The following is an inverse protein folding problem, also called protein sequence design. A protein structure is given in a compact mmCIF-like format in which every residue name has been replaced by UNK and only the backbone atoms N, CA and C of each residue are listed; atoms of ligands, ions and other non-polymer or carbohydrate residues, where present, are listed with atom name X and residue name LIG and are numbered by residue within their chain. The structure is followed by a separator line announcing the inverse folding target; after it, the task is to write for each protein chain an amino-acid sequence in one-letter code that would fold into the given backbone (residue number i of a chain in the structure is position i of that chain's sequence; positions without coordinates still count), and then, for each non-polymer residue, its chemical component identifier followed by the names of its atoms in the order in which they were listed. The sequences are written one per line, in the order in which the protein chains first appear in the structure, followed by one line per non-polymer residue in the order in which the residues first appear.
data_IF_697154209502
#
_entry.id   IF_697154209502
#
_cell.length_a   1.000
_cell.length_b   1.000
_cell.length_c   1.000
_cell.angle_alpha   90.00
_cell.angle_beta   90.00
_cell.angle_gamma   90.00
#
_symmetry.space_group_name_H-M   'P 1'
#
loop_
_entity.id
_entity.type
_entity.pdbx_description
1 polymer ?
#
# COMPACT_ATOMS: atom_id res chain seq x y z
N UNK A 1 -13.77 -8.52 -24.91
CA UNK A 1 -14.89 -7.73 -24.29
C UNK A 1 -14.05 -7.82 -22.50
N UNK A 2 -13.57 -8.76 -22.12
CA UNK A 2 -12.63 -9.55 -20.84
C UNK A 2 -11.60 -8.17 -21.16
N UNK A 3 -11.01 -7.85 -22.25
CA UNK A 3 -9.78 -7.01 -22.00
C UNK A 3 -9.96 -5.54 -21.74
N UNK A 4 -10.76 -5.61 -21.81
CA UNK A 4 -11.17 -3.41 -21.42
C UNK A 4 -11.66 -3.65 -19.58
N UNK A 5 -12.55 -4.52 -19.61
CA UNK A 5 -13.84 -4.77 -18.55
C UNK A 5 -13.48 -5.24 -17.33
N UNK A 6 -12.52 -6.25 -17.53
CA UNK A 6 -11.85 -7.11 -16.54
C UNK A 6 -11.24 -6.07 -15.50
N UNK A 7 -10.39 -5.20 -15.69
CA UNK A 7 -9.41 -4.46 -14.78
C UNK A 7 -10.44 -3.27 -14.31
N UNK A 8 -11.80 -3.04 -14.36
CA UNK A 8 -12.46 -1.96 -13.65
C UNK A 8 -12.82 -3.21 -12.34
N UNK A 9 -12.80 -4.44 -12.28
CA UNK A 9 -13.49 -5.16 -11.04
C UNK A 9 -12.28 -5.04 -9.74
N UNK A 10 -11.24 -4.30 -10.36
CA UNK A 10 -9.87 -4.37 -9.37
C UNK A 10 -10.46 -3.07 -8.64
N UNK A 11 -10.59 -1.97 -9.18
CA UNK A 11 -10.91 -0.85 -8.60
C UNK A 11 -11.49 -1.15 -7.17
N UNK A 12 -12.33 -2.09 -6.75
CA UNK A 12 -12.94 -2.72 -5.37
C UNK A 12 -11.81 -2.62 -4.27
N UNK A 13 -10.70 -3.25 -4.73
CA UNK A 13 -9.56 -3.85 -4.06
C UNK A 13 -8.49 -2.53 -4.17
N UNK A 14 -8.30 -1.57 -5.00
CA UNK A 14 -7.76 -0.55 -4.25
C UNK A 14 -8.86 0.50 -3.55
N UNK A 15 -9.60 0.14 -3.53
CA UNK A 15 -10.50 1.33 -2.95
C UNK A 15 -10.40 0.86 -1.07
N UNK A 16 -10.50 -0.46 -1.29
CA UNK A 16 -10.29 -0.92 0.38
C UNK A 16 -9.13 -0.75 0.81
N UNK A 17 -7.88 -1.20 0.30
CA UNK A 17 -6.49 -0.60 0.59
C UNK A 17 -6.41 1.05 0.83
N UNK A 18 -6.89 1.69 0.18
CA UNK A 18 -7.45 3.32 0.56
C UNK A 18 -7.91 3.62 1.68
N UNK A 19 -8.97 2.82 2.23
CA UNK A 19 -9.93 3.26 3.44
C UNK A 19 -9.23 1.88 4.34
N UNK A 20 -8.21 1.52 4.29
CA UNK A 20 -7.48 0.76 5.45
C UNK A 20 -8.43 -0.58 6.24
N UNK A 21 -9.59 -1.15 4.76
CA UNK A 21 -10.05 -2.34 4.88
C UNK A 21 -9.28 -3.95 4.78
N UNK A 22 -8.66 -3.65 5.73
CA UNK A 22 -7.42 -4.84 5.59
C UNK A 22 -8.46 -6.39 6.14
N UNK A 23 -9.12 -6.36 7.07
CA UNK A 23 -10.15 -7.56 7.27
C UNK A 23 -10.91 -7.93 6.05
N UNK A 24 -11.67 -6.64 5.50
CA UNK A 24 -12.48 -7.23 4.24
C UNK A 24 -11.75 -7.03 2.82
N UNK A 25 -10.63 -7.53 2.96
CA UNK A 25 -9.22 -7.77 1.97
C UNK A 25 -9.44 -9.09 2.18
N UNK A 26 -8.66 -9.57 3.34
CA UNK A 26 -8.28 -10.86 3.99
C UNK A 26 -9.21 -11.88 3.55
N UNK A 27 -10.24 -11.62 3.78
CA UNK A 27 -11.92 -12.29 3.84
C UNK A 27 -12.28 -12.67 2.52
N UNK A 28 -11.74 -11.68 1.18
CA UNK A 28 -12.44 -12.26 0.04
C UNK A 28 -11.76 -13.36 -0.39
N UNK A 29 -12.94 -14.08 -1.02
CA UNK A 29 -12.55 -15.72 -2.08
C UNK A 29 -12.19 -14.77 -3.13
N UNK A 30 -10.92 -15.79 -3.88
CA UNK A 30 -10.61 -15.19 -5.17
C UNK A 30 -11.63 -15.85 -6.08
N UNK A 31 -11.75 -15.05 -7.22
CA UNK A 31 -12.62 -15.55 -8.75
C UNK A 31 -12.73 -17.31 -8.58
N UNK A 32 -14.02 -17.51 -9.09
CA UNK A 32 -13.82 -18.75 -9.48
C UNK A 32 -13.06 -19.17 -11.02
N UNK A 33 -12.83 -18.41 -11.73
CA UNK A 33 -12.16 -18.53 -12.79
C UNK A 33 -10.88 -17.58 -13.20
N UNK A 34 -9.87 -17.67 -12.74
CA UNK A 34 -8.73 -16.74 -12.40
C UNK A 34 -8.28 -17.09 -14.05
N UNK A 35 -8.14 -17.24 -15.02
CA UNK A 35 -7.80 -17.21 -16.38
C UNK A 35 -9.06 -15.93 -17.15
N UNK A 36 -9.98 -16.02 -17.15
CA UNK A 36 -11.02 -15.15 -16.81
C UNK A 36 -10.26 -13.83 -16.42
N UNK A 37 -10.27 -14.04 -15.67
CA UNK A 37 -9.88 -12.52 -13.98
C UNK A 37 -9.14 -12.68 -13.38
N UNK A 38 -8.16 -12.86 -14.44
CA UNK A 38 -6.35 -12.72 -14.41
C UNK A 38 -6.14 -11.49 -13.62
N UNK A 39 -6.36 -10.31 -14.48
CA UNK A 39 -5.79 -9.16 -13.94
C UNK A 39 -6.67 -8.69 -12.25
N UNK A 40 -8.26 -9.36 -11.96
CA UNK A 40 -8.32 -9.07 -10.85
C UNK A 40 -7.70 -10.19 -10.10
N UNK A 41 -7.29 -11.38 -10.22
CA UNK A 41 -6.66 -12.01 -9.52
C UNK A 41 -5.43 -11.77 -9.37
N UNK A 42 -4.63 -11.33 -9.64
CA UNK A 42 -3.18 -10.19 -9.61
C UNK A 42 -4.17 -9.38 -8.41
N UNK A 43 -4.61 -8.67 -8.68
CA UNK A 43 -4.59 -7.25 -7.82
C UNK A 43 -5.51 -7.78 -6.55
N UNK A 44 -6.18 -8.90 -6.36
CA UNK A 44 -6.60 -9.16 -4.86
C UNK A 44 -5.54 -9.88 -4.16
N UNK A 45 -4.17 -10.65 -4.90
CA UNK A 45 -3.36 -11.56 -4.51
C UNK A 45 -2.48 -9.81 -3.88
N UNK A 46 -2.32 -9.19 -4.65
CA UNK A 46 -1.24 -7.87 -4.31
C UNK A 46 -1.94 -7.00 -2.68
N UNK A 47 -3.58 -7.00 -3.00
CA UNK A 47 -4.67 -6.40 -2.20
C UNK A 47 -3.66 -7.01 -0.67
N UNK A 48 -4.59 -8.80 -0.92
CA UNK A 48 -3.40 -9.37 0.45
C UNK A 48 -2.63 -9.22 0.81
N UNK A 49 -1.39 -8.98 -0.13
CA UNK A 49 -0.07 -9.04 0.59
C UNK A 49 -0.05 -7.63 0.93
N UNK A 50 -0.24 -6.49 0.86
CA UNK A 50 -0.56 -5.26 1.90
C UNK A 50 -1.73 -5.30 3.12
N UNK A 51 -2.39 -6.16 2.69
CA UNK A 51 -3.04 -6.10 4.05
C UNK A 51 -2.14 -7.15 5.28
N UNK A 52 -1.52 -8.08 4.58
CA UNK A 52 -0.87 -9.11 5.89
C UNK A 52 0.32 -8.23 5.94
N UNK A 53 0.89 -7.40 5.41
CA UNK A 53 2.12 -6.96 5.39
C UNK A 53 1.49 -5.02 6.43
N UNK A 54 0.13 -5.21 6.39
CA UNK A 54 -0.20 -3.86 7.10
C UNK A 54 -0.81 -4.44 8.80
N UNK A 55 -0.90 -5.47 8.79
CA UNK A 55 -1.41 -6.05 9.76
C UNK A 55 0.11 -6.75 10.75
N UNK A 56 1.37 -6.63 9.74
CA UNK A 56 2.54 -6.98 10.67
C UNK A 56 2.53 -8.77 10.31
N UNK A 57 1.98 -9.53 9.57
CA UNK A 57 2.39 -10.78 9.13
C UNK A 57 2.97 -10.60 8.03
N UNK A 58 4.48 -10.88 7.85
CA UNK A 58 4.73 -10.73 7.15
C UNK A 58 5.29 -12.24 5.72
N UNK A 59 5.35 -13.18 6.70
CA UNK A 59 5.18 -14.73 6.11
C UNK A 59 3.75 -14.72 5.03
N UNK A 60 2.47 -14.17 5.90
CA UNK A 60 1.64 -14.20 4.57
C UNK A 60 1.62 -13.35 3.60
N UNK A 61 2.13 -12.36 3.66
CA UNK A 61 2.26 -10.98 2.96
C UNK A 61 3.15 -11.68 1.77
N UNK A 62 4.19 -12.26 2.14
CA UNK A 62 5.80 -13.00 1.21
C UNK A 62 4.53 -14.31 0.17
N UNK A 63 4.12 -14.86 0.91
CA UNK A 63 2.90 -15.66 0.18
C UNK A 63 2.40 -15.61 -1.20
N UNK A 64 1.94 -13.98 -0.44
CA UNK A 64 0.69 -13.88 -1.43
C UNK A 64 1.58 -12.51 -2.50
N UNK A 65 2.46 -12.30 -2.58
CA UNK A 65 3.50 -11.57 -3.01
C UNK A 65 4.10 -12.84 -3.72
N UNK A 66 4.61 -13.93 -3.62
CA UNK A 66 4.70 -14.96 -4.68
C UNK A 66 3.56 -15.43 -5.57
N UNK A 67 2.26 -15.21 -5.10
CA UNK A 67 0.89 -15.46 -5.89
C UNK A 67 0.47 -14.51 -6.66
N UNK A 68 0.93 -13.35 -6.44
CA UNK A 68 0.86 -12.13 -6.86
C UNK A 68 1.41 -12.35 -8.30
N UNK A 69 2.94 -12.80 -8.17
CA UNK A 69 4.12 -12.90 -9.26
C UNK A 69 3.49 -13.87 -10.62
N UNK A 70 2.79 -15.40 -9.70
CA UNK A 70 2.33 -16.24 -10.56
C UNK A 70 0.90 -16.00 -11.24
N UNK A 71 0.09 -14.79 -10.75
CA UNK A 71 -0.98 -14.36 -11.17
C UNK A 71 -0.83 -12.95 -12.58
N UNK A 72 0.59 -12.37 -12.44
CA UNK A 72 1.00 -11.60 -13.56
C UNK A 72 1.46 -12.03 -14.67
N UNK A 73 2.28 -13.18 -14.28
CA UNK A 73 3.01 -14.70 -15.46
C UNK A 73 1.62 -14.98 -16.01
N UNK A 74 0.06 -15.02 -15.75
CA UNK A 74 -0.95 -15.40 -16.90
C UNK A 74 -1.45 -13.96 -17.11
N UNK A 75 -1.32 -12.87 -16.95
CA UNK A 75 -2.26 -11.70 -17.57
C UNK A 75 -1.35 -11.47 -18.98
N UNK A 76 -2.21 -11.98 -19.90
CA UNK A 76 -2.14 -11.52 -21.54
C UNK A 76 -1.65 -9.66 -21.19
N UNK A 77 -0.53 -9.83 -22.79
CA UNK A 77 -0.72 -8.12 -22.75
C UNK A 77 -1.27 -7.74 -23.60
N UNK A 78 -2.62 -8.21 -24.38
CA UNK A 78 -3.85 -7.92 -24.16
C UNK A 78 -4.40 -7.03 -23.32
N UNK A 79 -4.46 -7.38 -22.36
CA UNK A 79 -4.87 -6.61 -21.32
C UNK A 79 -5.06 -5.26 -20.86
N UNK A 80 -5.78 -4.21 -21.32
CA UNK A 80 -5.53 -2.89 -21.15
C UNK A 80 -6.26 -2.36 -20.12
N UNK A 81 -6.16 -1.39 -19.51
CA UNK A 81 -7.07 -0.53 -18.54
C UNK A 81 -6.90 1.10 -19.22
N UNK A 82 -7.80 1.47 -19.94
CA UNK A 82 -7.87 2.86 -20.82
C UNK A 82 -6.14 2.75 -21.90
N UNK A 83 -5.67 3.88 -21.91
CA UNK A 83 -4.52 3.91 -22.26
C UNK A 83 -3.29 2.66 -21.80
N UNK A 84 -3.39 2.55 -21.19
CA UNK A 84 -2.05 1.64 -20.40
C UNK A 84 -2.52 0.29 -20.01
N UNK A 85 -1.06 -0.11 -20.20
CA UNK A 85 -1.37 -1.65 -20.53
C UNK A 85 -1.51 -2.44 -18.63
N UNK A 86 -2.21 -3.80 -18.12
CA UNK A 86 -2.52 -3.82 -17.36
C UNK A 86 -1.39 -4.29 -16.56
N UNK A 87 -0.30 -5.39 -17.45
CA UNK A 87 1.27 -5.41 -17.03
C UNK A 87 1.73 -3.85 -16.57
N UNK A 88 1.87 -2.94 -16.97
CA UNK A 88 3.22 -1.61 -16.55
C UNK A 88 1.77 -1.29 -15.20
N UNK A 89 0.32 -1.48 -15.08
CA UNK A 89 -0.10 -1.06 -13.77
C UNK A 89 0.47 -2.05 -12.79
N UNK A 90 0.73 -3.14 -13.16
CA UNK A 90 0.86 -4.70 -12.41
C UNK A 90 2.07 -4.30 -11.73
N UNK A 91 3.45 -3.83 -12.27
CA UNK A 91 4.49 -3.59 -12.28
C UNK A 91 4.34 -2.41 -11.25
N UNK A 92 3.74 -1.54 -11.51
CA UNK A 92 3.49 -0.01 -10.33
C UNK A 92 3.59 -0.99 -8.96
N UNK A 93 2.29 -1.65 -8.84
CA UNK A 93 1.71 -2.65 -7.76
C UNK A 93 2.95 -3.44 -7.10
N UNK A 94 3.48 -4.09 -7.70
CA UNK A 94 4.57 -4.63 -7.49
C UNK A 94 6.04 -4.18 -6.46
N UNK A 95 6.38 -3.22 -7.04
CA UNK A 95 6.93 -2.23 -6.48
C UNK A 95 6.47 -1.52 -5.03
N UNK A 96 5.38 -1.47 -5.02
CA UNK A 96 4.55 -0.44 -3.83
C UNK A 96 4.44 -1.68 -2.77
N UNK A 97 3.82 -2.82 -3.12
CA UNK A 97 3.75 -4.22 -2.53
C UNK A 97 5.22 -4.88 -1.70
N UNK A 98 6.07 -4.89 -2.47
CA UNK A 98 7.60 -5.14 -2.16
C UNK A 98 8.06 -4.07 -0.92
N UNK A 99 7.56 -3.11 -1.37
CA UNK A 99 8.28 -1.69 -0.44
C UNK A 99 7.72 -1.87 0.80
N UNK A 100 6.48 -2.46 1.05
CA UNK A 100 5.43 -2.27 2.31
C UNK A 100 6.17 -3.71 3.22
N UNK A 101 6.63 -4.51 2.08
CA UNK A 101 6.64 -5.76 2.82
C UNK A 101 8.35 -5.54 3.47
N UNK A 102 8.87 -5.16 2.74
CA UNK A 102 10.51 -4.67 3.09
C UNK A 102 10.71 -3.78 4.52
N UNK A 103 9.86 -2.60 4.52
CA UNK A 103 9.54 -1.82 5.31
C UNK A 103 8.70 -2.49 6.65
N UNK A 104 7.88 -3.96 6.86
CA UNK A 104 7.91 -4.71 7.61
C UNK A 104 8.74 -5.46 8.29
N UNK A 105 10.08 -5.68 7.13
CA UNK A 105 10.96 -6.34 7.79
C UNK A 105 12.34 -5.58 8.30
N UNK A 106 12.07 -4.41 8.75
CA UNK A 106 12.92 -3.32 9.29
C UNK A 106 14.48 -3.41 8.24
N UNK A 107 14.11 -3.31 6.38
CA UNK A 107 14.60 -3.14 5.64
C UNK A 107 14.46 -1.57 4.79
N UNK A 108 14.66 -0.55 5.66
CA UNK A 108 14.25 0.83 5.58
C UNK A 108 14.65 1.26 3.59
N UNK A 109 15.62 0.78 4.06
CA UNK A 109 16.62 1.03 2.71
C UNK A 109 15.84 0.50 1.41
N UNK A 110 16.01 -0.75 1.70
CA UNK A 110 14.90 -1.67 0.39
C UNK A 110 13.59 -0.96 -0.16
N UNK A 111 12.74 -0.73 1.35
CA UNK A 111 11.94 -0.07 1.14
C UNK A 111 11.59 1.05 0.65
N UNK A 112 12.44 2.00 0.99
CA UNK A 112 12.64 3.18 0.08
C UNK A 112 13.11 3.01 -1.24
N UNK A 113 13.88 2.30 -2.03
CA UNK A 113 14.26 1.89 -3.07
C UNK A 113 13.21 1.41 -3.91
N UNK A 114 12.47 0.75 -3.12
CA UNK A 114 11.11 -0.13 -4.01
C UNK A 114 9.94 0.76 -4.28
N UNK A 115 9.75 2.27 -3.06
CA UNK A 115 8.22 2.88 -3.10
C UNK A 115 9.39 4.28 -4.47
N UNK A 116 10.56 4.09 -4.47
CA UNK A 116 10.48 5.34 -5.16
C UNK A 116 10.54 4.87 -6.76
N UNK A 117 11.19 3.48 -6.76
CA UNK A 117 10.90 2.55 -8.46
C UNK A 117 9.62 3.01 -8.82
N UNK A 118 8.41 2.59 -7.93
CA UNK A 118 7.24 2.37 -7.87
C UNK A 118 6.78 3.97 -8.46
N UNK A 119 6.89 5.05 -7.66
CA UNK A 119 6.62 6.24 -8.68
C UNK A 119 7.43 6.60 -9.51
N UNK A 120 8.06 6.29 -10.25
CA UNK A 120 8.98 6.51 -11.17
C UNK A 120 7.82 5.39 -12.47
N UNK A 121 7.49 4.50 -12.00
CA UNK A 121 7.03 3.53 -13.09
C UNK A 121 5.71 4.42 -13.06
N UNK A 122 4.93 4.92 -12.31
CA UNK A 122 4.05 5.45 -12.62
C UNK A 122 4.06 6.89 -13.09
N UNK A 123 5.15 7.85 -12.80
CA UNK A 123 5.13 8.82 -13.57
C UNK A 123 5.71 9.04 -15.25
N UNK A 124 5.96 7.18 -15.43
CA UNK A 124 6.08 6.86 -17.00
C UNK A 124 5.03 6.02 -17.52
N UNK A 125 3.82 6.04 -16.57
CA UNK A 125 2.63 5.59 -17.73
C UNK A 125 1.88 6.82 -18.28
N UNK A 126 1.40 6.24 -19.78
CA UNK A 126 0.70 7.01 -20.78
C UNK A 126 -0.47 7.83 -19.73
N UNK A 127 -0.55 9.01 -19.99
CA UNK A 127 -2.03 9.71 -19.34
C UNK A 127 -3.06 9.32 -19.40
N UNK A 128 -3.92 9.35 -18.55
CA UNK A 128 -5.62 9.08 -18.47
C UNK A 128 -6.13 9.64 -17.80
N UNK A 129 -7.41 10.42 -18.57
CA UNK A 129 -8.18 10.23 -17.75
C UNK A 129 -9.70 9.86 -17.66
N UNK A 130 -10.08 8.65 -16.53
CA UNK A 130 -9.50 8.96 -15.12
C UNK A 130 -8.52 8.04 -15.22
N UNK A 131 -7.86 8.58 -14.22
CA UNK A 131 -6.05 7.69 -13.91
C UNK A 131 -5.81 6.65 -13.89
N UNK A 132 -5.45 5.45 -14.33
CA UNK A 132 -6.10 3.73 -14.18
C UNK A 132 -5.12 3.57 -12.72
N UNK A 133 -4.30 4.35 -12.81
CA UNK A 133 -3.09 3.95 -11.30
C UNK A 133 -3.55 5.45 -10.16
N UNK A 134 -4.58 5.23 -9.18
CA UNK A 134 -4.18 6.12 -8.36
C UNK A 134 -3.69 6.52 -7.16
N UNK A 135 -1.78 6.20 -7.04
CA UNK A 135 -1.21 6.33 -5.90
C UNK A 135 -1.58 7.38 -4.84
N UNK A 136 -1.28 7.67 -3.59
CA UNK A 136 -1.79 8.56 -2.57
C UNK A 136 -0.91 9.95 -3.24
N UNK A 137 0.13 9.76 -4.18
CA UNK A 137 1.28 10.99 -4.25
C UNK A 137 0.59 12.18 -5.45
N UNK A 138 0.34 11.70 -5.98
CA UNK A 138 -0.92 12.50 -7.06
C UNK A 138 -2.05 13.61 -6.80
N UNK A 139 -1.33 13.93 -5.85
CA UNK A 139 -2.29 15.61 -5.37
C UNK A 139 -1.40 16.45 -5.68
N UNK A 140 -2.21 17.45 -6.63
CA UNK A 140 -1.34 18.62 -7.17
C UNK A 140 -0.12 19.26 -6.48
N UNK A 141 0.90 19.64 -6.92
CA UNK A 141 1.73 20.23 -5.98
C UNK A 141 1.21 20.98 -4.78
N UNK A 142 0.24 22.40 -5.50
CA UNK A 142 -0.21 23.05 -4.23
C UNK A 142 -0.87 22.31 -2.90
N UNK A 143 -1.59 20.98 -3.01
CA UNK A 143 -2.25 20.47 -1.88
C UNK A 143 -1.20 19.26 -0.97
N UNK A 144 -0.05 19.54 -1.76
CA UNK A 144 1.01 18.65 -0.82
C UNK A 144 1.96 18.82 0.39
N UNK A 145 1.65 20.53 0.62
CA UNK A 145 2.23 21.26 1.85
C UNK A 145 1.39 20.82 3.13
N UNK A 146 -0.10 20.30 2.85
CA UNK A 146 -1.09 20.27 3.84
C UNK A 146 -0.78 18.63 4.46
N UNK A 147 -0.68 17.67 3.34
CA UNK A 147 -0.93 16.14 3.30
C UNK A 147 0.60 15.37 3.23
N UNK A 148 1.70 16.14 3.65
CA UNK A 148 3.29 15.66 4.20
C UNK A 148 2.93 14.47 5.44
N UNK A 149 2.01 13.92 5.25
CA UNK A 149 1.72 13.04 7.00
C UNK A 149 1.21 11.71 6.34
N UNK A 150 1.00 11.20 5.06
CA UNK A 150 0.05 9.68 4.68
C UNK A 150 0.72 8.85 4.59
N UNK A 151 2.08 8.39 4.80
CA UNK A 151 2.87 7.49 4.86
C UNK A 151 4.34 7.31 6.21
N UNK A 152 3.93 7.70 7.05
CA UNK A 152 5.28 8.66 8.28
C UNK A 152 4.50 8.27 9.68
N UNK A 153 3.29 7.90 9.79
CA UNK A 153 2.36 7.93 10.81
C UNK A 153 2.56 6.82 11.61
N UNK A 154 3.77 6.26 11.68
CA UNK A 154 3.97 4.95 13.14
C UNK A 154 5.17 4.59 13.34
N UNK A 155 6.35 5.52 13.26
CA UNK A 155 7.47 5.60 13.83
C UNK A 155 7.16 6.23 15.60
N UNK A 156 7.39 5.56 16.26
CA UNK A 156 8.07 7.01 17.59
C UNK A 156 8.98 6.90 17.27
N UNK A 157 9.51 8.30 16.93
CA UNK A 157 10.41 8.79 17.03
C UNK A 157 11.34 8.49 18.50
N UNK A 158 12.69 7.71 18.97
CA UNK A 158 13.75 8.16 18.96
C UNK A 158 14.84 7.15 19.21
N UNK A 159 15.83 8.03 19.14
CA UNK A 159 16.52 7.93 20.16
C UNK A 159 17.46 9.05 20.74
N UNK A 160 16.78 9.74 21.48
CA UNK A 160 17.71 11.37 21.76
C UNK A 160 17.47 12.14 22.94
N UNK A 161 17.17 11.53 24.21
CA UNK A 161 16.65 12.40 25.25
C UNK A 161 17.04 11.50 26.64
N UNK A 162 18.11 12.46 27.63
CA UNK A 162 18.80 11.64 28.47
C UNK A 162 17.94 10.89 29.80
N UNK A 163 17.63 9.39 30.34
CA UNK A 163 16.80 9.74 30.92
C UNK A 163 17.61 10.04 32.28
N UNK A 164 17.48 11.06 32.99
CA UNK A 164 17.71 11.87 34.39
C UNK A 164 16.82 10.79 35.63
N UNK A 165 17.85 9.94 36.14
CA UNK A 165 17.67 9.51 37.17
C UNK A 165 16.79 10.42 38.00
N UNK A 166 15.71 10.05 39.07
CA UNK A 166 15.38 10.88 39.65
C UNK A 166 13.47 10.60 40.38
N UNK A 167 14.32 9.63 41.63
CA UNK A 167 12.92 8.66 41.91
C UNK A 167 13.21 10.21 43.58
N UNK A 168 11.62 10.01 43.65
CA UNK A 168 10.90 10.65 45.03
C UNK A 168 9.22 10.84 45.13
N UNK A 169 9.07 10.11 45.49
CA UNK A 169 7.10 10.05 46.49
C UNK A 169 7.08 11.29 46.75
N UNK A 170 6.34 12.22 47.06
CA UNK A 170 6.01 12.76 48.53
C UNK A 170 4.20 12.82 47.82
N UNK A 171 3.22 12.62 48.54
CA UNK A 171 1.75 12.68 49.02
C UNK A 171 1.42 13.90 49.19
N UNK A 172 0.27 14.32 48.90
CA UNK A 172 -1.07 15.78 49.52
C UNK A 172 -0.50 16.92 49.87
N UNK A 173 -1.88 17.74 49.34
CA UNK A 173 -1.48 18.61 49.93
C UNK A 173 -2.31 19.83 49.06
N UNK A 174 -3.41 20.29 49.77
CA UNK A 174 -4.31 21.56 49.01
C UNK A 174 -3.74 22.58 48.97
N UNK A 175 -5.00 23.65 48.44
CA UNK A 175 -5.15 25.38 47.91
C UNK A 175 -4.77 25.78 47.01
N UNK A 176 -5.75 26.72 46.94
CA UNK A 176 -5.52 27.99 46.51
C UNK A 176 -5.42 28.96 45.32
N UNK A 177 -6.09 29.28 44.37
CA UNK A 177 -6.21 30.00 43.42
C UNK A 177 -6.74 31.29 44.11
N UNK A 178 -5.54 32.47 43.32
CA UNK A 178 -5.81 33.81 44.26
C UNK A 178 -6.21 34.77 42.84
N UNK A 179 -7.29 35.80 43.01
CA UNK A 179 -7.76 36.40 42.01
C UNK A 179 -7.75 37.32 40.96
#
# INVERSE_FOLDING_TARGET
MADWLESFLSMKQRAYIRLGKWDGITAQNLPADPELYCVTTAMMHYAKAVAYAASGNVPDAEREAGAFEAACARVPDSRTLFNNTCQAILDVGREMMLGEIAYRKADDDAAFAHLRRSVALDDALPYDEPWGWTPPCHAPASTRTTSGHCMATRLPDTPGAKRGSGFEQTTAGSDQCPR
#
